data_IF_171699929773
#
_entry.id   IF_171699929773
#
_cell.length_a   1.000
_cell.length_b   1.000
_cell.length_c   1.000
_cell.angle_alpha   90.00
_cell.angle_beta   90.00
_cell.angle_gamma   90.00
#
_symmetry.space_group_name_H-M   'P 1'
#
loop_
_entity.id
_entity.type
_entity.pdbx_description
1 polymer ?
#
# COMPACT_ATOMS: atom_id res chain seq x y z
N UNK A 1 33.74 -38.67 12.17
CA UNK A 1 34.08 -37.06 12.89
C UNK A 1 34.07 -36.27 11.20
N UNK A 2 34.58 -36.33 10.53
CA UNK A 2 34.34 -35.38 9.25
C UNK A 2 33.57 -35.83 8.58
N UNK A 3 32.74 -36.70 7.86
CA UNK A 3 31.64 -36.70 7.16
C UNK A 3 30.54 -35.97 8.13
N UNK A 4 30.21 -36.43 9.33
CA UNK A 4 29.10 -35.17 10.05
C UNK A 4 29.12 -33.69 10.09
N UNK A 5 30.79 -33.44 10.50
CA UNK A 5 31.16 -31.99 10.09
C UNK A 5 30.77 -31.56 8.94
N UNK A 6 30.98 -31.93 7.90
CA UNK A 6 30.15 -31.60 6.47
C UNK A 6 28.71 -31.24 6.17
N UNK A 7 28.43 -32.65 6.70
CA UNK A 7 27.07 -32.55 6.49
C UNK A 7 26.48 -31.79 7.26
N UNK A 8 26.64 -31.30 8.43
CA UNK A 8 26.15 -29.83 9.21
C UNK A 8 26.19 -28.86 8.95
N UNK A 9 27.71 -28.63 8.42
CA UNK A 9 28.06 -27.20 7.18
C UNK A 9 27.31 -27.36 6.00
N UNK A 10 26.86 -28.20 5.48
CA UNK A 10 25.68 -27.90 4.01
C UNK A 10 24.80 -27.72 4.42
N UNK A 11 23.97 -28.81 5.89
CA UNK A 11 22.69 -28.43 6.16
C UNK A 11 22.78 -26.76 6.50
N UNK A 12 23.37 -26.20 7.13
CA UNK A 12 23.64 -24.85 7.88
C UNK A 12 23.73 -23.57 6.71
N UNK A 13 24.60 -24.03 6.04
CA UNK A 13 24.57 -23.23 4.77
C UNK A 13 23.12 -23.64 3.97
N UNK A 14 22.76 -24.63 3.37
CA UNK A 14 21.29 -24.76 2.76
C UNK A 14 19.89 -23.44 3.19
N UNK A 15 20.01 -24.42 4.69
CA UNK A 15 19.18 -23.24 5.70
C UNK A 15 19.16 -21.56 5.45
N UNK A 16 20.74 -21.13 5.55
CA UNK A 16 20.75 -20.09 5.49
C UNK A 16 20.62 -19.32 4.35
N UNK A 17 20.94 -19.74 3.18
CA UNK A 17 20.80 -19.54 2.30
C UNK A 17 19.06 -19.58 1.71
N UNK A 18 18.69 -20.56 2.25
CA UNK A 18 16.48 -20.52 2.46
C UNK A 18 16.42 -19.63 2.76
N UNK A 19 16.25 -19.37 3.87
CA UNK A 19 16.23 -18.19 4.89
C UNK A 19 16.48 -16.13 4.20
N UNK A 20 17.53 -16.37 3.80
CA UNK A 20 17.54 -15.20 3.49
C UNK A 20 16.68 -15.20 1.57
N UNK A 21 16.89 -15.96 1.38
CA UNK A 21 15.72 -15.77 0.22
C UNK A 21 14.45 -15.46 -0.05
N UNK A 22 13.77 -16.36 1.65
CA UNK A 22 12.45 -16.17 1.58
C UNK A 22 11.92 -14.85 2.71
N UNK A 23 13.10 -14.33 3.59
CA UNK A 23 13.16 -12.67 4.27
C UNK A 23 13.13 -11.79 2.73
N UNK A 24 14.13 -11.93 1.88
CA UNK A 24 14.15 -11.01 0.58
C UNK A 24 13.14 -11.01 0.35
N UNK A 25 12.02 -11.89 -0.12
CA UNK A 25 10.89 -12.22 -0.68
C UNK A 25 9.60 -11.30 0.30
N UNK A 26 10.13 -11.54 1.21
CA UNK A 26 8.88 -10.83 2.18
C UNK A 26 9.19 -8.91 2.14
N UNK A 27 10.40 -8.58 2.22
CA UNK A 27 10.75 -7.46 2.20
C UNK A 27 10.52 -6.66 0.72
N UNK A 28 10.74 -7.53 -0.58
CA UNK A 28 10.02 -7.03 -1.32
C UNK A 28 9.00 -6.67 -1.49
N UNK A 29 7.84 -7.10 -1.26
CA UNK A 29 6.35 -7.08 -1.09
C UNK A 29 6.11 -5.35 -0.78
N UNK A 30 6.75 -5.06 0.47
CA UNK A 30 6.59 -3.70 0.67
C UNK A 30 7.52 -2.51 -0.24
N UNK A 31 8.24 -2.68 -1.08
CA UNK A 31 8.66 -2.02 -1.79
C UNK A 31 10.34 -1.94 -1.09
N UNK A 32 11.51 -1.39 -1.47
CA UNK A 32 12.87 -1.37 -1.16
C UNK A 32 12.80 0.34 -1.07
N UNK A 33 14.42 0.55 -0.25
CA UNK A 33 14.37 1.70 0.36
C UNK A 33 13.59 2.90 0.85
N UNK A 34 12.45 2.04 1.17
CA UNK A 34 11.01 3.18 1.71
C UNK A 34 11.00 3.77 3.22
N UNK A 35 11.51 4.99 3.28
CA UNK A 35 10.62 5.64 4.22
C UNK A 35 9.33 6.12 5.05
N UNK A 36 8.40 5.58 5.51
CA UNK A 36 7.09 6.32 5.65
C UNK A 36 7.23 7.50 7.04
N UNK A 37 6.56 8.04 6.73
CA UNK A 37 6.33 9.70 7.83
C UNK A 37 5.10 9.72 8.09
N UNK A 38 4.53 9.69 9.10
CA UNK A 38 3.74 10.16 10.05
C UNK A 38 3.74 11.54 10.82
N UNK A 39 2.51 11.79 10.41
CA UNK A 39 2.06 13.21 11.18
C UNK A 39 1.98 12.98 12.69
N UNK A 40 2.90 13.97 13.57
CA UNK A 40 2.87 13.58 14.93
C UNK A 40 2.41 15.27 15.49
N UNK A 41 2.50 15.53 16.73
CA UNK A 41 2.55 16.68 17.80
C UNK A 41 3.79 17.08 17.54
N UNK A 42 3.75 18.69 17.95
CA UNK A 42 5.00 19.77 18.67
C UNK A 42 5.33 19.09 19.63
N UNK A 43 6.48 18.70 19.74
CA UNK A 43 7.64 18.53 21.13
C UNK A 43 7.88 19.87 22.20
N UNK A 44 8.17 20.75 21.20
CA UNK A 44 8.77 22.06 22.17
C UNK A 44 7.66 23.05 21.36
N UNK A 45 7.85 23.98 22.37
CA UNK A 45 7.00 25.39 22.69
C UNK A 45 7.84 26.77 21.41
N UNK A 46 7.26 27.11 20.68
CA UNK A 46 7.34 28.22 19.98
C UNK A 46 6.16 29.39 19.72
N UNK A 47 6.93 30.63 19.34
CA UNK A 47 6.22 31.57 19.13
C UNK A 47 4.91 31.87 19.73
N UNK A 48 5.14 31.46 21.03
CA UNK A 48 3.77 31.36 22.12
C UNK A 48 2.76 30.72 22.30
N UNK A 49 3.16 29.36 21.03
CA UNK A 49 2.19 27.74 21.04
C UNK A 49 3.10 27.47 22.01
N UNK A 50 2.12 26.36 23.11
CA UNK A 50 2.57 25.10 23.31
C UNK A 50 2.55 23.95 22.89
N UNK A 51 3.39 23.21 23.51
CA UNK A 51 3.01 21.30 22.87
C UNK A 51 2.24 20.99 22.75
N UNK A 52 2.27 19.66 22.29
CA UNK A 52 0.89 18.72 21.76
C UNK A 52 -0.03 19.40 20.59
N UNK A 53 0.45 20.57 19.94
CA UNK A 53 -0.22 20.72 18.62
C UNK A 53 0.11 19.73 17.80
N UNK A 54 -1.11 19.29 17.28
CA UNK A 54 -1.31 18.67 16.07
C UNK A 54 -0.04 18.95 14.78
N UNK A 55 0.34 18.32 14.53
CA UNK A 55 1.36 18.79 12.80
C UNK A 55 0.35 17.73 11.81
N UNK A 56 0.30 18.55 10.24
CA UNK A 56 -0.29 18.01 9.47
C UNK A 56 0.67 18.63 7.83
N UNK A 57 0.83 17.12 7.14
CA UNK A 57 1.62 17.22 5.98
C UNK A 57 0.51 17.73 4.75
N UNK A 58 1.01 18.62 4.34
CA UNK A 58 0.69 19.29 2.95
C UNK A 58 1.50 18.60 1.95
N UNK A 59 0.28 18.82 0.74
CA UNK A 59 1.19 18.71 -0.35
C UNK A 59 2.49 19.56 -0.87
N UNK A 60 2.50 20.70 -0.39
CA UNK A 60 3.50 21.23 -0.55
C UNK A 60 4.68 20.73 0.48
N UNK A 61 4.83 20.37 1.58
CA UNK A 61 5.61 19.57 2.04
C UNK A 61 6.31 18.71 1.57
N UNK A 62 5.07 17.28 0.65
CA UNK A 62 6.36 16.62 0.02
C UNK A 62 7.01 17.02 -1.63
N UNK A 63 6.31 18.19 -1.90
CA UNK A 63 7.10 19.10 -3.01
C UNK A 63 8.64 19.37 -2.50
N UNK A 64 8.33 20.31 -0.96
CA UNK A 64 9.47 20.71 -0.79
C UNK A 64 10.81 19.83 -0.10
N UNK A 65 10.47 18.26 0.25
CA UNK A 65 10.91 16.93 0.64
C UNK A 65 11.72 16.33 -0.44
N UNK A 66 11.12 16.67 -1.63
CA UNK A 66 12.37 16.05 -3.22
C UNK A 66 12.67 17.02 -3.74
N UNK A 67 12.77 18.66 -3.46
CA UNK A 67 13.78 19.56 -3.46
C UNK A 67 14.72 19.83 -3.01
N UNK A 68 14.53 19.29 -1.28
CA UNK A 68 15.54 19.90 -0.75
C UNK A 68 16.25 18.52 -0.02
N UNK A 69 16.15 17.34 -0.29
CA UNK A 69 16.78 15.93 0.05
C UNK A 69 16.99 15.43 -0.86
N UNK A 70 18.00 15.23 -1.76
CA UNK A 70 18.52 14.96 -3.00
C UNK A 70 18.48 13.42 -3.24
N UNK A 71 18.51 12.50 -1.89
CA UNK A 71 18.48 11.03 -1.77
C UNK A 71 16.84 10.89 -2.05
N UNK A 72 16.32 11.27 -2.34
CA UNK A 72 15.02 11.21 -2.26
C UNK A 72 14.64 11.39 -3.93
N UNK A 73 14.14 9.79 -4.43
CA UNK A 73 13.84 10.10 -5.66
C UNK A 73 12.31 10.06 -5.94
N UNK A 74 11.35 9.37 -5.20
CA UNK A 74 9.73 9.53 -5.04
C UNK A 74 9.29 9.72 -4.06
N UNK A 75 8.00 10.02 -3.74
CA UNK A 75 7.22 10.60 -2.89
C UNK A 75 5.84 10.49 -3.37
N UNK A 76 5.23 10.06 -2.12
CA UNK A 76 3.43 9.58 -2.47
C UNK A 76 3.07 10.19 -0.95
N UNK A 77 2.07 11.26 -1.24
CA UNK A 77 0.61 11.25 -0.62
C UNK A 77 -0.02 10.04 -0.14
N UNK A 78 -0.29 9.18 0.98
CA UNK A 78 -1.61 8.57 1.41
C UNK A 78 -2.81 9.30 2.05
N UNK A 79 -3.68 9.09 2.18
CA UNK A 79 -5.39 9.93 2.32
C UNK A 79 -5.76 8.42 2.99
N UNK A 80 -5.69 7.98 4.05
CA UNK A 80 -6.30 6.73 4.52
C UNK A 80 -7.18 7.02 5.33
N UNK A 81 -8.85 6.14 5.14
CA UNK A 81 -10.28 6.62 5.73
C UNK A 81 -10.76 5.00 5.87
N UNK A 82 -11.05 5.09 6.98
CA UNK A 82 -11.15 3.89 8.10
C UNK A 82 -12.66 3.63 7.81
N UNK A 83 -13.63 3.46 8.32
CA UNK A 83 -14.66 2.66 8.79
C UNK A 83 -15.77 3.18 7.69
N UNK A 84 -15.53 3.04 6.11
CA UNK A 84 -16.77 3.47 5.11
C UNK A 84 -16.62 2.35 4.63
N UNK A 85 -18.27 2.30 4.50
CA UNK A 85 -19.35 0.89 4.10
C UNK A 85 -18.60 1.01 2.17
N UNK A 86 -18.50 -0.05 1.87
CA UNK A 86 -17.95 -0.35 0.54
C UNK A 86 -19.09 -1.32 -0.57
N UNK A 87 -19.88 -1.21 -0.98
CA UNK A 87 -20.64 -1.97 -1.28
C UNK A 87 -20.88 -2.67 -2.81
N UNK A 88 -21.17 -3.93 -3.06
CA UNK A 88 -21.59 -4.32 -4.53
C UNK A 88 -23.06 -5.16 -4.37
N UNK A 89 -23.72 -4.77 -5.36
CA UNK A 89 -25.17 -5.81 -4.71
C UNK A 89 -25.49 -5.63 -3.06
N UNK A 90 -25.70 -6.53 -2.77
CA UNK A 90 -26.13 -6.89 -1.55
C UNK A 90 -25.06 -7.10 -0.37
N UNK A 91 -23.69 -6.97 -1.06
CA UNK A 91 -22.10 -7.32 -0.29
C UNK A 91 -21.63 -6.03 -0.17
N UNK A 92 -21.63 -5.53 0.99
CA UNK A 92 -21.35 -4.99 2.30
C UNK A 92 -20.16 -4.97 3.01
N UNK A 93 -18.74 -4.37 3.02
CA UNK A 93 -17.97 -4.54 3.82
C UNK A 93 -17.31 -3.09 4.22
N UNK A 94 -16.41 -3.33 4.96
CA UNK A 94 -15.26 -1.57 5.53
C UNK A 94 -13.82 -1.54 5.52
N UNK A 95 -13.54 -1.92 4.17
CA UNK A 95 -12.34 -2.31 4.15
C UNK A 95 -11.71 -0.63 4.82
N UNK A 96 -9.74 -1.12 4.80
CA UNK A 96 -9.35 0.21 4.95
C UNK A 96 -9.01 1.43 3.01
N UNK A 97 -9.54 2.19 3.25
CA UNK A 97 -9.27 3.40 1.93
C UNK A 97 -8.38 3.89 1.91
N UNK A 98 -7.34 3.71 0.39
CA UNK A 98 -6.55 4.79 0.81
C UNK A 98 -6.38 5.32 -0.87
N UNK A 99 -6.61 6.78 -0.46
CA UNK A 99 -6.49 7.59 -1.75
C UNK A 99 -4.59 8.02 -2.12
N UNK A 100 -4.69 7.40 -3.15
CA UNK A 100 -3.04 7.55 -3.29
C UNK A 100 -2.86 8.28 -4.96
N UNK A 101 -1.70 8.69 -5.48
CA UNK A 101 -1.21 8.70 -6.82
C UNK A 101 -0.69 7.94 -7.39
N UNK A 102 -0.56 8.04 -8.76
CA UNK A 102 0.21 6.85 -10.04
C UNK A 102 1.40 6.52 -9.04
N UNK A 103 1.96 7.79 -8.45
CA UNK A 103 3.57 6.92 -8.36
C UNK A 103 3.77 5.89 -7.23
N UNK A 104 2.51 5.94 -6.34
CA UNK A 104 2.58 4.68 -5.16
C UNK A 104 2.77 3.45 -5.52
N UNK A 105 2.02 3.09 -7.08
CA UNK A 105 1.86 1.81 -7.30
C UNK A 105 3.65 1.22 -7.48
N UNK A 106 4.50 2.55 -8.25
CA UNK A 106 6.04 1.36 -8.45
C UNK A 106 6.45 1.58 -6.82
N UNK A 107 6.41 3.04 -6.20
CA UNK A 107 7.03 2.78 -4.72
C UNK A 107 6.86 1.55 -3.94
N UNK A 108 5.48 0.95 -3.82
CA UNK A 108 4.98 0.15 -3.70
C UNK A 108 4.57 -1.26 -4.02
N UNK A 109 5.38 -1.46 -4.67
CA UNK A 109 5.60 -2.46 -5.67
C UNK A 109 3.60 -3.33 -6.16
N UNK A 110 3.03 -2.26 -6.33
CA UNK A 110 1.35 -2.56 -6.37
C UNK A 110 1.18 -3.16 -7.57
N UNK A 111 0.98 -4.43 -7.99
CA UNK A 111 0.95 -4.75 -9.31
C UNK A 111 -0.73 -5.03 -9.34
N UNK A 112 -1.49 -4.66 -10.50
CA UNK A 112 -2.58 -5.15 -10.49
C UNK A 112 -2.87 -6.62 -11.75
N UNK A 113 -3.84 -7.40 -11.28
CA UNK A 113 -3.93 -8.37 -12.37
C UNK A 113 -4.26 -8.25 -13.56
N UNK A 114 -4.33 -8.94 -15.30
CA UNK A 114 -3.64 -9.28 -16.01
C UNK A 114 -4.94 -8.17 -16.80
N UNK A 115 -6.21 -8.74 -16.36
CA UNK A 115 -7.30 -7.88 -16.69
C UNK A 115 -7.49 -6.14 -16.12
N UNK A 116 -6.72 -5.96 -15.39
CA UNK A 116 -6.78 -4.48 -14.49
C UNK A 116 -5.93 -3.65 -15.05
N UNK A 117 -5.94 -2.23 -15.06
CA UNK A 117 -4.74 -1.63 -14.24
C UNK A 117 -4.32 -1.08 -13.09
N UNK A 118 -3.22 -0.33 -12.91
CA UNK A 118 -3.53 1.27 -11.70
C UNK A 118 -3.77 2.45 -12.31
N UNK A 119 -4.01 2.94 -11.59
CA UNK A 119 -4.50 4.52 -11.55
C UNK A 119 -3.16 5.20 -12.36
N UNK A 120 -3.23 6.58 -13.42
CA UNK A 120 -3.05 7.16 -13.87
C UNK A 120 -3.15 8.45 -13.74
N UNK A 121 -2.22 8.98 -14.59
CA UNK A 121 -2.09 10.41 -14.66
C UNK A 121 -3.50 10.56 -15.16
N UNK A 122 -4.11 10.67 -16.17
CA UNK A 122 -5.25 10.83 -16.71
C UNK A 122 -6.75 10.79 -16.08
N UNK A 123 -6.65 9.83 -14.67
CA UNK A 123 -7.43 9.44 -13.53
C UNK A 123 -7.19 10.75 -12.74
N UNK A 124 -6.18 11.17 -12.55
CA UNK A 124 -6.09 12.40 -11.51
C UNK A 124 -6.33 13.73 -12.21
N UNK A 125 -5.88 14.31 -13.25
CA UNK A 125 -6.54 15.24 -14.32
C UNK A 125 -7.62 15.27 -14.82
N UNK A 126 -8.39 14.20 -14.42
CA UNK A 126 -9.95 14.22 -14.94
C UNK A 126 -10.72 13.74 -14.13
N UNK A 127 -10.47 13.94 -12.51
CA UNK A 127 -10.50 13.32 -11.57
C UNK A 127 -11.50 12.33 -11.31
N UNK A 128 -10.99 10.66 -12.35
CA UNK A 128 -12.22 9.67 -12.25
C UNK A 128 -12.45 9.52 -10.87
N UNK A 129 -13.52 8.95 -10.41
CA UNK A 129 -13.78 7.93 -9.78
C UNK A 129 -13.20 6.44 -10.31
N UNK A 130 -12.20 5.92 -9.90
CA UNK A 130 -11.65 4.63 -10.16
C UNK A 130 -11.24 3.96 -8.67
N UNK A 131 -11.50 2.70 -8.62
CA UNK A 131 -11.06 2.17 -7.31
C UNK A 131 -9.71 0.81 -8.30
N UNK A 132 -9.18 0.53 -7.41
CA UNK A 132 -8.07 -0.76 -7.49
C UNK A 132 -8.68 -1.52 -6.10
N UNK A 133 -9.22 -2.70 -5.94
CA UNK A 133 -9.24 -3.79 -5.06
C UNK A 133 -8.39 -4.44 -4.19
N UNK A 134 -8.28 -4.83 -3.35
CA UNK A 134 -7.54 -5.65 -2.65
C UNK A 134 -8.27 -7.34 -3.11
N UNK A 135 -7.32 -7.93 -3.02
CA UNK A 135 -7.80 -9.80 -3.24
C UNK A 135 -8.68 -10.18 -2.56
N UNK A 136 -8.78 -10.05 -1.25
CA UNK A 136 -9.53 -9.89 0.00
C UNK A 136 -11.27 -9.43 -0.31
N UNK A 137 -11.09 -8.38 -0.10
CA UNK A 137 -11.98 -6.99 -0.97
C UNK A 137 -12.80 -8.01 -2.03
N UNK A 138 -11.92 -8.01 -3.01
CA UNK A 138 -13.05 -8.18 -4.50
C UNK A 138 -13.72 -9.89 -4.31
N UNK A 139 -12.66 -10.81 -3.50
CA UNK A 139 -13.56 -12.24 -3.07
C UNK A 139 -14.96 -12.01 -2.07
N UNK A 140 -14.53 -11.01 -1.42
CA UNK A 140 -15.56 -10.91 -0.19
C UNK A 140 -17.24 -10.05 -1.35
N UNK A 141 -16.89 -9.48 -1.88
CA UNK A 141 -17.51 -8.66 -3.03
C UNK A 141 -18.12 -9.15 -4.32
N UNK A 142 -17.78 -9.41 -4.84
CA UNK A 142 -17.60 -10.27 -6.09
C UNK A 142 -17.92 -11.79 -5.91
N UNK A 143 -17.47 -12.56 -5.24
CA UNK A 143 -16.77 -14.03 -4.98
C UNK A 143 -15.96 -14.56 -6.30
N UNK A 144 -16.35 -15.16 -7.33
CA UNK A 144 -15.64 -15.47 -8.11
C UNK A 144 -15.44 -14.93 -9.49
N UNK A 145 -16.73 -13.59 -9.33
CA UNK A 145 -16.93 -12.79 -10.40
C UNK A 145 -15.91 -12.10 -11.02
N UNK A 146 -16.12 -11.78 -12.67
CA UNK A 146 -14.77 -10.74 -12.63
C UNK A 146 -15.34 -9.00 -12.07
N UNK A 147 -14.30 -8.11 -11.13
CA UNK A 147 -15.13 -7.12 -10.59
C UNK A 147 -14.14 -6.03 -11.58
N UNK A 148 -13.70 -6.40 -12.54
CA UNK A 148 -12.86 -5.37 -13.32
C UNK A 148 -14.19 -4.64 -14.48
N UNK A 149 -14.18 -3.25 -14.40
CA UNK A 149 -15.20 -2.31 -14.79
C UNK A 149 -16.71 -2.37 -13.73
N UNK A 150 -16.56 -3.22 -13.33
CA UNK A 150 -17.82 -3.08 -12.76
C UNK A 150 -18.35 -1.55 -11.70
N UNK A 151 -19.12 -1.18 -11.10
CA UNK A 151 -18.99 -0.05 -10.15
C UNK A 151 -19.50 -0.72 -8.48
N UNK A 152 -18.66 0.16 -8.18
CA UNK A 152 -18.68 0.01 -6.13
C UNK A 152 -19.32 0.96 -5.91
N UNK A 153 -19.77 1.18 -4.94
CA UNK A 153 -20.22 2.18 -4.20
C UNK A 153 -19.23 2.58 -3.00
N UNK A 154 -18.33 3.65 -2.77
CA UNK A 154 -17.93 3.55 -1.69
C UNK A 154 -18.45 4.84 -1.00
N UNK A 155 -19.34 4.28 0.35
CA UNK A 155 -19.73 5.36 0.98
C UNK A 155 -21.31 5.42 -0.01
N UNK A 156 -21.63 6.54 -0.60
CA UNK A 156 -22.54 6.99 -0.94
C UNK A 156 -22.00 7.48 -2.49
N UNK A 157 -20.85 7.31 -3.16
CA UNK A 157 -19.84 7.49 -3.81
C UNK A 157 -19.70 6.43 -5.23
N UNK A 158 -20.17 6.54 -6.15
CA UNK A 158 -19.96 5.45 -7.34
C UNK A 158 -18.29 5.10 -7.93
N UNK A 159 -17.99 4.43 -7.62
CA UNK A 159 -15.78 4.05 -7.78
C UNK A 159 -16.41 3.43 -9.21
N UNK A 160 -15.62 3.11 -10.23
CA UNK A 160 -15.48 2.03 -11.18
C UNK A 160 -14.17 1.34 -10.95
N UNK A 161 -14.41 0.05 -11.13
CA UNK A 161 -13.14 -0.79 -10.46
C UNK A 161 -12.40 -1.13 -11.92
N UNK A 162 -11.09 -0.71 -12.13
CA UNK A 162 -10.33 -0.61 -12.66
C UNK A 162 -9.06 -2.01 -12.67
N UNK A 163 -8.80 -2.34 -11.61
CA UNK A 163 -7.94 -3.27 -11.23
C UNK A 163 -8.44 -3.99 -9.67
N UNK A 164 -7.94 -5.26 -9.97
CA UNK A 164 -7.62 -6.41 -8.52
C UNK A 164 -6.31 -6.56 -8.53
N UNK A 165 -5.62 -6.30 -7.33
CA UNK A 165 -4.48 -5.97 -6.89
C UNK A 165 -4.12 -8.01 -6.59
N UNK A 166 -2.83 -8.47 -7.25
CA UNK A 166 -2.06 -9.93 -7.15
C UNK A 166 -2.21 -10.09 -5.73
N UNK A 167 -2.75 -11.04 -5.86
CA UNK A 167 -2.01 -11.08 -4.12
C UNK A 167 -0.42 -12.03 -3.72
N UNK A 168 -0.48 -11.38 -2.51
CA UNK A 168 0.99 -10.94 -2.28
C UNK A 168 1.14 -11.70 -0.73
N UNK A 169 1.68 -12.67 -0.83
CA UNK A 169 2.52 -12.88 0.86
C UNK A 169 3.08 -11.40 1.05
N UNK A 170 2.23 -11.29 2.56
CA UNK A 170 2.60 -10.11 2.98
C UNK A 170 2.48 -10.01 4.37
N UNK A 171 3.92 -10.16 5.21
CA UNK A 171 3.58 -10.22 6.83
C UNK A 171 3.64 -9.37 7.42
N UNK A 172 4.22 -7.98 6.76
CA UNK A 172 3.97 -6.70 7.45
C UNK A 172 3.36 -5.68 6.69
N UNK A 173 2.86 -4.61 7.41
CA UNK A 173 2.38 -3.36 6.98
C UNK A 173 1.99 -2.62 7.93
N UNK A 174 2.06 -1.57 7.74
CA UNK A 174 2.47 -0.15 8.55
C UNK A 174 1.14 0.21 8.82
N UNK A 175 -0.27 -0.30 8.34
CA UNK A 175 -1.70 0.72 8.30
C UNK A 175 -2.44 -0.54 8.15
N UNK A 176 -2.98 -1.21 6.74
CA UNK A 176 -3.27 -2.09 6.31
C UNK A 176 -2.82 -3.75 5.50
N UNK A 177 -2.70 -4.52 5.37
CA UNK A 177 -2.13 -5.11 3.91
C UNK A 177 -3.28 -5.15 2.71
N UNK A 178 -2.19 -5.17 1.84
CA UNK A 178 -2.60 -4.26 0.28
C UNK A 178 -3.68 -4.97 0.20
N UNK A 179 -3.83 -6.33 0.63
CA UNK A 179 -5.65 -7.75 0.05
C UNK A 179 -6.77 -7.05 0.62
N UNK A 180 -6.44 -6.33 1.83
CA UNK A 180 -7.74 -5.75 2.56
C UNK A 180 -8.04 -4.16 2.44
N UNK A 181 -7.43 -3.62 1.27
CA UNK A 181 -7.61 -2.09 0.92
C UNK A 181 -8.26 -1.83 -0.73
N UNK A 182 -9.13 -1.16 -0.43
CA UNK A 182 -9.42 -0.78 -1.99
C UNK A 182 -8.80 1.09 -1.87
#
# INVERSE_FOLDING_TARGET
GIVWGTVAILVLLAFGMGFKKELTKTFHGLGEHIVIMWPGQTTKPYAGFGIGRPVTFTEADAEMIIRQVPDVTAISQEYIRWNTPVRYEENITSPAITGIIPIYGEIRNVIPEQNGRFINDLDIDYRRRVAILGDEVKTFLFGEADAVGKIVQVGNVPFTVIGVMIKKKQDSSYSSRDKDRI
#
